data_IF_674838516384
#
_entry.id   IF_674838516384
#
_cell.length_a   1.000
_cell.length_b   1.000
_cell.length_c   1.000
_cell.angle_alpha   90.00
_cell.angle_beta   90.00
_cell.angle_gamma   90.00
#
_symmetry.space_group_name_H-M   'P 1'
#
loop_
_entity.id
_entity.type
_entity.pdbx_description
1 polymer ?
#
# COMPACT_ATOMS: atom_id res chain seq x y z
N UNK A 1 7.15 -21.09 -13.41
CA UNK A 1 6.51 -20.21 -12.45
C UNK A 1 6.34 -21.52 -10.79
N UNK A 2 6.60 -20.72 -9.92
CA UNK A 2 5.83 -21.94 -8.55
C UNK A 2 4.57 -21.31 -8.67
N UNK A 3 3.81 -22.67 -8.44
CA UNK A 3 2.33 -22.94 -7.45
C UNK A 3 2.08 -22.46 -6.01
N UNK A 4 2.05 -21.34 -5.89
CA UNK A 4 1.75 -20.28 -4.38
C UNK A 4 1.01 -21.20 -3.35
N UNK A 5 1.98 -21.67 -2.15
CA UNK A 5 0.98 -21.81 -1.27
C UNK A 5 0.66 -21.07 -0.04
N UNK A 6 -0.88 -21.39 0.64
CA UNK A 6 -0.70 -20.21 1.47
C UNK A 6 0.50 -20.68 2.96
N UNK A 7 0.49 -19.46 3.45
CA UNK A 7 0.93 -19.49 4.32
C UNK A 7 3.03 -20.30 4.23
N UNK A 8 3.23 -19.83 3.41
CA UNK A 8 4.38 -19.98 2.84
C UNK A 8 5.32 -18.89 2.14
N UNK A 9 6.48 -18.55 2.24
CA UNK A 9 7.01 -16.84 1.98
C UNK A 9 8.20 -17.21 0.64
N UNK A 10 7.86 -16.15 -0.52
CA UNK A 10 8.12 -16.29 -1.68
C UNK A 10 8.75 -14.74 -1.72
N UNK A 11 9.31 -14.82 -2.76
CA UNK A 11 10.67 -13.79 -3.58
C UNK A 11 9.73 -12.47 -3.76
N UNK A 12 9.94 -11.34 -3.17
CA UNK A 12 9.73 -10.12 -3.01
C UNK A 12 9.87 -9.99 -4.89
N UNK A 13 11.31 -10.60 -5.51
CA UNK A 13 11.07 -9.95 -6.74
C UNK A 13 10.72 -10.73 -8.02
N UNK A 14 9.80 -11.86 -7.34
CA UNK A 14 8.95 -12.69 -8.13
C UNK A 14 7.54 -12.28 -8.25
N UNK A 15 7.26 -11.81 -7.62
CA UNK A 15 5.95 -10.78 -6.93
C UNK A 15 6.42 -9.52 -7.84
N UNK A 16 7.55 -8.56 -8.15
CA UNK A 16 7.16 -7.11 -8.57
C UNK A 16 7.00 -8.05 -10.08
N UNK A 17 7.95 -9.24 -10.79
CA UNK A 17 8.29 -9.94 -11.89
C UNK A 17 6.83 -9.99 -12.44
N UNK A 18 5.75 -10.98 -11.59
CA UNK A 18 4.70 -11.00 -12.44
C UNK A 18 3.85 -9.64 -12.11
N UNK A 19 4.04 -8.76 -11.60
CA UNK A 19 3.21 -7.22 -12.07
C UNK A 19 3.82 -6.85 -13.01
N UNK A 20 4.85 -6.81 -13.32
CA UNK A 20 5.64 -6.30 -14.39
C UNK A 20 4.48 -7.12 -15.98
N UNK A 21 4.72 -8.20 -15.62
CA UNK A 21 3.78 -9.11 -16.82
C UNK A 21 2.74 -9.00 -16.78
N UNK A 22 1.62 -8.91 -15.84
CA UNK A 22 0.30 -8.71 -16.09
C UNK A 22 0.08 -7.12 -16.30
N UNK A 23 0.96 -6.05 -16.21
CA UNK A 23 0.50 -4.55 -16.55
C UNK A 23 0.91 -4.98 -18.13
N UNK A 24 2.09 -5.54 -18.69
CA UNK A 24 2.77 -5.91 -19.91
C UNK A 24 1.77 -6.39 -20.94
N UNK A 25 0.40 -7.44 -20.07
CA UNK A 25 0.30 -8.20 -21.22
C UNK A 25 -1.57 -7.88 -20.86
N UNK A 26 -2.18 -7.48 -19.54
CA UNK A 26 -3.47 -6.80 -19.36
C UNK A 26 -3.78 -5.87 -19.35
N UNK A 27 -2.58 -5.10 -18.51
CA UNK A 27 -2.74 -3.83 -18.45
C UNK A 27 -2.72 -3.05 -17.31
N UNK A 28 -2.33 -1.91 -17.02
CA UNK A 28 -2.48 -1.28 -15.53
C UNK A 28 -3.74 -1.22 -14.46
N UNK A 29 -4.74 -1.20 -15.46
CA UNK A 29 -5.54 -1.21 -14.30
C UNK A 29 -6.21 -2.16 -13.74
N UNK A 30 -5.64 -3.26 -14.27
CA UNK A 30 -5.73 -4.62 -13.52
C UNK A 30 -4.75 -5.43 -11.94
N UNK A 31 -3.74 -3.79 -11.99
CA UNK A 31 -2.87 -3.70 -11.10
C UNK A 31 -3.70 -2.69 -9.83
N UNK A 32 -4.20 -2.21 -10.27
CA UNK A 32 -5.24 -1.39 -9.89
C UNK A 32 -6.29 -1.87 -8.98
N UNK A 33 -7.12 -3.07 -9.55
CA UNK A 33 -8.21 -4.05 -8.84
C UNK A 33 -7.60 -4.91 -7.73
N UNK A 34 -6.20 -5.39 -8.53
CA UNK A 34 -5.47 -6.21 -7.42
C UNK A 34 -4.71 -5.77 -6.33
N UNK A 35 -4.72 -4.65 -6.23
CA UNK A 35 -4.49 -3.61 -5.22
C UNK A 35 -5.93 -3.20 -3.77
N UNK A 36 -6.65 -3.26 -4.63
CA UNK A 36 -7.80 -3.01 -3.73
C UNK A 36 -8.68 -4.55 -2.91
N UNK A 37 -7.87 -5.60 -3.46
CA UNK A 37 -8.23 -6.56 -3.09
C UNK A 37 -7.30 -6.91 -1.50
N UNK A 38 -6.04 -6.16 -0.97
CA UNK A 38 -4.82 -6.15 -0.28
C UNK A 38 -5.62 -5.95 1.62
N UNK A 39 -6.58 -5.03 1.43
CA UNK A 39 -7.44 -5.18 2.70
C UNK A 39 -8.36 -6.28 3.22
N UNK A 40 -8.27 -6.96 2.30
CA UNK A 40 -9.17 -8.28 2.64
C UNK A 40 -8.15 -9.41 2.72
N UNK A 41 -7.13 -9.53 2.02
CA UNK A 41 -6.36 -10.65 2.10
C UNK A 41 -4.93 -10.70 3.11
N UNK A 42 -4.41 -9.24 3.48
CA UNK A 42 -3.67 -9.05 3.98
C UNK A 42 -3.23 -9.03 5.51
N UNK A 43 -2.68 -9.30 6.19
CA UNK A 43 -3.25 -8.89 7.79
C UNK A 43 -2.73 -7.54 8.00
N UNK A 44 -3.86 -6.78 8.78
CA UNK A 44 -3.31 -5.29 9.49
C UNK A 44 -3.56 -5.58 10.87
N UNK A 45 -2.65 -4.57 11.30
CA UNK A 45 -2.76 -4.53 12.86
C UNK A 45 -4.45 -4.14 13.23
N UNK A 46 -4.32 -4.49 14.44
CA UNK A 46 -6.13 -4.45 15.65
C UNK A 46 -6.85 -2.85 15.74
N UNK A 47 -7.83 -3.09 15.69
CA UNK A 47 -8.17 -1.47 16.36
C UNK A 47 -7.83 -0.11 15.31
N UNK A 48 -8.12 -0.73 14.05
CA UNK A 48 -8.44 0.35 12.95
C UNK A 48 -9.59 0.47 12.98
N UNK A 49 -10.14 2.16 13.19
CA UNK A 49 -11.00 3.02 12.92
C UNK A 49 -10.78 4.30 13.00
N UNK A 50 -11.39 4.95 11.55
CA UNK A 50 -11.53 5.77 10.85
C UNK A 50 -10.68 5.88 9.73
N UNK A 51 -10.21 6.92 9.18
CA UNK A 51 -9.36 6.83 7.25
C UNK A 51 -8.59 7.13 7.84
N UNK A 52 -7.67 8.64 9.00
CA UNK A 52 -6.66 8.45 9.01
C UNK A 52 -5.44 7.28 9.67
N UNK A 53 -6.18 6.58 10.64
CA UNK A 53 -5.93 5.50 11.25
C UNK A 53 -5.60 4.26 10.23
N UNK A 54 -6.39 4.36 9.51
CA UNK A 54 -6.64 2.93 8.15
C UNK A 54 -5.46 3.52 6.96
N UNK A 55 -5.29 4.88 6.82
CA UNK A 55 -3.82 5.30 5.85
C UNK A 55 -2.76 4.50 6.31
N UNK A 56 -2.75 5.29 8.17
CA UNK A 56 -1.42 4.85 8.69
C UNK A 56 -1.22 3.31 8.82
N UNK A 57 -2.21 2.47 9.09
CA UNK A 57 -1.92 1.02 9.25
C UNK A 57 -1.79 0.24 7.86
N UNK A 58 -1.53 0.68 6.66
CA UNK A 58 -0.95 0.40 5.69
C UNK A 58 0.90 -0.01 5.60
N UNK A 59 1.35 0.83 6.76
CA UNK A 59 2.73 0.67 6.63
C UNK A 59 2.60 -0.21 7.76
N UNK A 60 2.32 -0.60 8.32
CA UNK A 60 2.24 -1.38 9.42
C UNK A 60 1.70 -2.72 8.95
N UNK A 61 1.10 -2.69 8.07
CA UNK A 61 0.54 -4.21 7.35
C UNK A 61 1.53 -4.22 6.53
N UNK A 62 1.94 -3.38 5.56
CA UNK A 62 3.06 -3.74 4.75
C UNK A 62 4.53 -4.21 5.43
N UNK A 63 4.92 -3.92 6.35
CA UNK A 63 6.03 -4.33 7.41
C UNK A 63 5.47 -5.54 8.32
N UNK A 64 4.33 -6.01 8.83
CA UNK A 64 3.81 -7.17 8.74
C UNK A 64 3.82 -8.64 8.02
N UNK A 65 4.06 -8.09 6.98
CA UNK A 65 3.67 -9.08 5.56
C UNK A 65 4.58 -9.04 5.15
N UNK A 66 6.18 -8.49 5.16
CA UNK A 66 6.89 -8.68 4.33
C UNK A 66 8.60 -8.88 5.82
N UNK A 67 9.72 -9.91 5.28
CA UNK A 67 11.03 -10.25 5.17
C UNK A 67 11.72 -10.23 4.63
N UNK A 68 13.17 -9.71 5.57
CA UNK A 68 14.26 -9.34 5.45
C UNK A 68 14.98 -11.04 6.00
N UNK A 69 15.60 -12.03 5.21
CA UNK A 69 16.61 -13.11 5.18
C UNK A 69 15.58 -13.95 6.63
N UNK A 70 14.10 -14.24 5.95
CA UNK A 70 13.67 -14.68 7.20
C UNK A 70 13.07 -14.09 8.72
N UNK A 71 13.36 -12.92 8.83
CA UNK A 71 12.90 -11.55 10.46
C UNK A 71 12.46 -11.45 9.68
N UNK A 72 11.11 -11.01 10.62
CA UNK A 72 10.14 -10.01 10.74
C UNK A 72 10.60 -8.73 10.88
N UNK A 73 9.66 -7.84 10.65
CA UNK A 73 10.14 -6.24 10.15
C UNK A 73 9.01 -5.74 10.97
N UNK A 74 8.07 -6.06 11.88
CA UNK A 74 7.23 -5.55 12.72
C UNK A 74 7.08 -6.23 14.26
N UNK A 75 7.60 -5.47 15.25
CA UNK A 75 7.35 -6.33 16.41
C UNK A 75 6.29 -5.76 16.92
N UNK A 76 5.37 -6.73 17.12
CA UNK A 76 3.84 -6.44 17.74
C UNK A 76 3.67 -5.80 19.21
N UNK A 77 5.37 -6.23 20.05
CA UNK A 77 5.34 -5.68 21.49
C UNK A 77 5.63 -4.38 21.67
N UNK A 78 6.57 -3.86 20.67
CA UNK A 78 7.11 -2.54 20.60
C UNK A 78 6.90 -2.00 19.97
N UNK A 79 6.15 -1.85 18.52
CA UNK A 79 5.50 -1.27 17.67
C UNK A 79 6.66 -1.30 16.62
N UNK A 80 7.74 -1.27 17.06
CA UNK A 80 8.86 -1.13 16.11
C UNK A 80 8.97 -1.76 14.47
N UNK A 81 9.36 -0.83 13.70
CA UNK A 81 9.46 -1.06 12.07
C UNK A 81 11.21 -1.77 11.75
N UNK A 82 10.96 -2.48 11.52
CA UNK A 82 12.88 -2.45 10.35
C UNK A 82 12.36 -2.09 9.03
N UNK A 83 13.35 -1.23 9.20
CA UNK A 83 13.95 -0.81 7.74
C UNK A 83 14.57 -1.61 7.08
N UNK A 84 14.23 -1.11 5.21
CA UNK A 84 14.80 -1.77 4.54
C UNK A 84 14.37 -2.18 3.12
N UNK A 85 12.95 -2.04 3.54
CA UNK A 85 12.11 -2.01 2.37
C UNK A 85 11.24 -0.86 2.05
N UNK A 86 11.36 0.26 2.84
CA UNK A 86 10.65 1.50 2.07
C UNK A 86 9.73 1.60 3.18
N UNK A 87 8.28 2.55 2.72
CA UNK A 87 7.50 2.71 3.44
C UNK A 87 6.00 3.05 2.79
N UNK A 88 5.20 3.06 3.71
CA UNK A 88 3.66 4.11 3.23
C UNK A 88 3.37 5.06 4.06
N UNK A 89 3.99 6.39 3.79
CA UNK A 89 3.80 7.40 5.30
C UNK A 89 2.68 8.05 4.95
N UNK A 90 1.73 8.16 5.73
CA UNK A 90 0.53 9.02 5.68
C UNK A 90 1.23 10.58 6.99
N UNK A 91 0.71 11.70 5.79
CA UNK A 91 1.03 13.03 6.56
C UNK A 91 -0.78 13.69 6.21
N UNK A 92 -0.90 14.12 7.55
CA UNK A 92 -2.45 14.96 7.69
C UNK A 92 -1.79 16.29 6.53
N UNK A 93 -3.21 17.45 5.80
CA UNK A 93 -2.48 18.15 4.63
C UNK A 93 -4.11 18.92 5.90
N UNK A 94 -4.67 18.66 6.12
CA UNK A 94 -6.09 19.21 6.10
C UNK A 94 -7.58 18.41 7.02
N UNK A 95 -8.11 18.72 7.33
CA UNK A 95 -8.75 18.07 8.39
C UNK A 95 -9.62 17.07 8.04
N UNK A 96 -9.99 17.19 6.74
CA UNK A 96 -10.66 16.39 5.80
C UNK A 96 -9.72 15.72 4.60
N UNK A 97 -8.18 15.83 4.29
CA UNK A 97 -7.34 15.31 3.42
C UNK A 97 -5.70 15.23 3.73
N UNK A 98 -5.14 14.28 2.93
CA UNK A 98 -3.72 13.80 3.79
C UNK A 98 -3.33 13.93 2.23
N UNK A 99 -1.73 12.84 2.53
CA UNK A 99 -1.08 12.58 1.62
C UNK A 99 -0.76 11.02 2.30
N UNK A 100 -0.16 10.59 1.10
CA UNK A 100 0.38 9.32 1.14
C UNK A 100 1.60 9.36 0.41
N UNK A 101 2.62 9.17 0.80
CA UNK A 101 4.14 9.30 0.39
C UNK A 101 4.58 7.63 0.67
N UNK A 102 4.79 7.09 -0.90
CA UNK A 102 5.04 5.54 -0.84
C UNK A 102 6.55 5.48 -1.20
N UNK A 103 7.51 4.88 -0.85
CA UNK A 103 9.11 5.01 -1.70
C UNK A 103 9.55 3.41 -1.22
N UNK A 104 8.55 2.66 -1.13
CA UNK A 104 8.41 1.12 -1.73
C UNK A 104 8.39 0.87 -3.41
N UNK A 105 9.03 -0.56 -3.29
CA UNK A 105 8.95 -0.81 -4.78
C UNK A 105 7.98 -1.12 -5.69
N UNK A 106 6.55 -1.12 -4.97
CA UNK A 106 5.93 -1.45 -5.97
C UNK A 106 4.89 -0.53 -7.26
N UNK A 107 4.51 -1.18 -7.97
CA UNK A 107 3.89 0.06 -9.08
C UNK A 107 2.57 0.79 -8.48
N UNK A 108 2.93 1.78 -9.07
CA UNK A 108 1.90 3.23 -9.03
C UNK A 108 0.32 2.22 -8.79
N UNK A 109 -0.03 2.24 -9.35
CA UNK A 109 -1.39 1.50 -9.81
C UNK A 109 -1.57 0.24 -8.59
N UNK A 110 -1.36 0.01 -8.03
CA UNK A 110 -1.05 -1.31 -6.95
C UNK A 110 -1.38 -0.41 -5.69
N UNK A 111 -0.40 0.71 -5.18
CA UNK A 111 -0.53 1.47 -4.36
C UNK A 111 -1.41 2.61 -3.96
N UNK A 112 -2.00 3.01 -5.59
CA UNK A 112 -3.36 3.64 -5.44
C UNK A 112 -4.17 2.73 -5.22
N UNK A 113 -4.54 1.65 -5.67
CA UNK A 113 -5.69 0.54 -5.64
C UNK A 113 -6.02 0.24 -3.36
N UNK A 114 -4.63 -0.05 -2.87
CA UNK A 114 -4.77 0.23 -1.62
C UNK A 114 -5.09 0.83 -0.93
N UNK A 115 -4.60 2.46 -1.78
CA UNK A 115 -4.77 3.58 -0.78
C UNK A 115 -6.07 4.16 -0.65
N UNK A 116 -6.54 3.72 -1.87
CA UNK A 116 -8.11 3.97 -2.28
C UNK A 116 -9.43 3.12 -1.73
N UNK A 117 -8.96 1.72 -1.90
CA UNK A 117 -9.61 0.38 -0.87
C UNK A 117 -9.77 1.11 0.82
N UNK A 118 -8.94 1.06 1.49
CA UNK A 118 -8.61 1.27 2.49
C UNK A 118 -9.47 2.53 3.24
N UNK A 119 -8.92 3.80 2.00
CA UNK A 119 -10.07 5.29 2.96
C UNK A 119 -11.61 5.07 2.01
N UNK A 120 -12.32 4.39 1.23
CA UNK A 120 -13.17 4.10 1.27
C UNK A 120 -13.76 3.66 2.10
N UNK A 121 -13.35 1.96 2.42
CA UNK A 121 -13.79 1.56 3.56
C UNK A 121 -13.88 2.05 5.41
N UNK A 122 -12.90 2.98 5.16
CA UNK A 122 -12.55 3.73 6.64
C UNK A 122 -13.51 4.90 6.57
N UNK A 123 -14.11 5.50 5.64
CA UNK A 123 -14.58 7.19 5.48
C UNK A 123 -15.46 7.10 6.42
N UNK A 124 -15.83 8.59 7.33
CA UNK A 124 -16.72 8.88 7.90
C UNK A 124 -18.02 8.56 7.20
N UNK A 125 -19.12 8.11 8.35
CA UNK A 125 -20.58 7.71 7.94
C UNK A 125 -20.83 8.85 7.24
N UNK A 126 -21.12 10.30 7.40
CA UNK A 126 -20.97 11.48 6.78
C UNK A 126 -20.74 11.53 5.03
N UNK A 127 -19.44 11.12 5.43
CA UNK A 127 -18.67 11.65 4.03
C UNK A 127 -19.53 10.61 2.86
N UNK A 128 -19.96 11.22 1.88
CA UNK A 128 -20.36 10.55 0.63
C UNK A 128 -19.37 9.48 -0.24
N UNK A 129 -18.09 10.48 -0.29
CA UNK A 129 -17.08 9.84 -1.45
C UNK A 129 -15.93 9.97 -0.92
N UNK A 130 -14.83 9.37 -0.99
CA UNK A 130 -13.56 9.67 -1.36
C UNK A 130 -12.80 9.62 -2.53
N UNK A 131 -12.16 10.81 -2.70
CA UNK A 131 -11.32 10.87 -3.94
C UNK A 131 -9.64 10.70 -3.46
N UNK A 132 -8.67 9.78 -3.99
CA UNK A 132 -8.02 9.33 -4.63
C UNK A 132 -7.15 9.93 -5.83
N UNK A 133 -5.66 10.85 -6.13
CA UNK A 133 -5.44 11.02 -7.22
C UNK A 133 -3.37 10.92 -6.86
N UNK A 134 -2.61 10.50 -7.82
CA UNK A 134 -1.77 10.55 -7.79
C UNK A 134 -1.36 12.29 -8.18
N UNK A 135 -0.10 12.27 -7.46
CA UNK A 135 0.12 13.43 -7.79
C UNK A 135 1.98 13.71 -8.66
N UNK A 136 1.17 13.77 -9.96
CA UNK A 136 1.60 14.46 -10.99
C UNK A 136 3.24 15.38 -11.04
N UNK A 137 3.28 16.32 -10.13
CA UNK A 137 3.63 16.88 -9.52
C UNK A 137 5.04 16.34 -9.00
N UNK A 138 4.46 15.73 -8.43
CA UNK A 138 6.09 14.29 -7.03
C UNK A 138 7.05 13.80 -8.23
N UNK A 139 7.50 13.19 -7.47
CA UNK A 139 8.67 11.86 -8.14
C UNK A 139 7.53 10.83 -8.27
N UNK A 140 7.72 10.36 -9.10
CA UNK A 140 7.16 9.39 -9.24
C UNK A 140 8.19 8.17 -10.05
N UNK A 141 7.08 7.04 -9.59
CA UNK A 141 8.15 5.53 -9.88
C UNK A 141 8.22 5.35 -11.52
N UNK A 142 6.85 5.69 -12.61
CA UNK A 142 6.96 5.32 -13.56
C UNK A 142 7.89 6.57 -14.69
N UNK A 143 8.32 7.37 -13.95
CA UNK A 143 9.55 8.19 -14.39
C UNK A 143 10.70 8.35 -13.46
N UNK A 144 11.17 6.96 -13.23
CA UNK A 144 12.55 6.30 -12.77
C UNK A 144 12.75 6.92 -11.51
N UNK A 145 12.16 7.62 -10.87
CA UNK A 145 12.07 8.10 -9.42
C UNK A 145 11.94 6.72 -8.02
N UNK A 146 12.36 6.73 -7.00
CA UNK A 146 12.43 5.89 -5.89
C UNK A 146 10.96 5.86 -5.67
N UNK A 147 9.74 6.86 -5.43
CA UNK A 147 8.83 7.25 -4.74
C UNK A 147 7.39 8.13 -5.34
N UNK A 148 6.41 7.59 -4.81
CA UNK A 148 4.86 8.61 -5.36
C UNK A 148 4.42 9.04 -4.19
N UNK A 149 3.56 9.84 -4.68
CA UNK A 149 2.88 10.72 -3.64
C UNK A 149 1.29 10.59 -4.35
N UNK A 150 0.39 10.58 -3.36
CA UNK A 150 -1.10 10.20 -3.56
C UNK A 150 -1.85 11.21 -3.17
N UNK A 151 -2.90 12.39 -3.42
CA UNK A 151 -3.36 12.60 -2.37
C UNK A 151 -4.85 12.38 -2.25
N UNK A 152 -5.45 12.25 -0.80
CA UNK A 152 -6.56 11.50 -0.45
C UNK A 152 -7.50 12.92 0.51
N UNK A 153 -8.81 13.04 -0.47
CA UNK A 153 -9.63 13.75 0.16
C UNK A 153 -10.90 12.88 0.40
N UNK A 154 -11.70 13.09 1.59
CA UNK A 154 -12.63 12.77 2.18
C UNK A 154 -13.52 13.98 3.01
#
# INVERSE_FOLDING_TARGET
MVDPKPGHWYSQQAWLDSFKTIAETVGSLTLTAIGRRIPENANFPPGVDGIEKALRAIDVAYHMNHRIAGKSLFNPRTREITEGIGHYTYHETDLKAGRMVCDNPYPCEFDFGIIEAMALRFKPSDCLFVKVSHDDASPCRKKGHDSCTYHVRW
#
